data_IF_996058291227
#
_entry.id   IF_996058291227
#
_cell.length_a   1.000
_cell.length_b   1.000
_cell.length_c   1.000
_cell.angle_alpha   90.00
_cell.angle_beta   90.00
_cell.angle_gamma   90.00
#
_symmetry.space_group_name_H-M   'P 1'
#
loop_
_entity.id
_entity.type
_entity.pdbx_description
1 polymer ?
#
# COMPACT_ATOMS: atom_id res chain seq x y z
N UNK A 1 0.82 -17.24 6.90
CA UNK A 1 1.16 -15.83 6.83
C UNK A 1 1.25 -15.38 8.82
N UNK A 2 1.74 -14.83 9.31
CA UNK A 2 1.48 -14.29 10.40
C UNK A 2 1.02 -12.97 10.68
N UNK A 3 0.01 -12.47 11.28
CA UNK A 3 -0.80 -11.26 10.56
C UNK A 3 -0.45 -10.50 12.43
N UNK A 4 0.72 -9.74 11.99
CA UNK A 4 1.58 -8.87 12.99
C UNK A 4 0.97 -7.12 12.73
N UNK A 5 0.25 -6.39 11.52
CA UNK A 5 -1.01 -5.49 12.01
C UNK A 5 -1.52 -5.43 10.37
N UNK A 6 -2.47 -4.31 9.81
CA UNK A 6 -3.23 -4.49 8.84
C UNK A 6 -2.16 -3.87 7.62
N UNK A 7 -1.45 -3.06 7.53
CA UNK A 7 -0.80 -2.70 6.93
C UNK A 7 0.07 -4.34 5.86
N UNK A 8 0.52 -4.72 7.00
CA UNK A 8 1.34 -5.93 6.80
C UNK A 8 0.39 -6.96 5.93
N UNK A 9 -0.79 -7.51 6.62
CA UNK A 9 -1.88 -8.16 6.43
C UNK A 9 -2.40 -7.86 4.82
N UNK A 10 -2.56 -6.75 4.07
CA UNK A 10 -2.64 -6.52 3.79
C UNK A 10 -1.98 -6.49 1.97
N UNK A 11 -0.78 -6.44 2.73
CA UNK A 11 0.70 -6.71 1.58
C UNK A 11 0.54 -8.21 1.48
N UNK A 12 0.43 -8.81 2.22
CA UNK A 12 0.63 -10.31 2.37
C UNK A 12 -0.38 -11.11 1.91
N UNK A 13 -1.31 -10.57 1.76
CA UNK A 13 -2.77 -11.16 0.93
C UNK A 13 -2.65 -11.01 -0.85
N UNK A 14 -2.07 -10.47 -0.95
CA UNK A 14 -1.38 -9.81 -2.75
C UNK A 14 -0.17 -10.36 -3.02
N UNK A 15 0.46 -10.99 -1.90
CA UNK A 15 2.01 -11.47 -2.15
C UNK A 15 1.78 -12.79 -2.06
N UNK A 16 2.31 -13.46 -3.66
CA UNK A 16 2.54 -14.92 -4.08
C UNK A 16 3.71 -15.65 -3.20
N UNK A 17 3.12 -16.20 -2.23
CA UNK A 17 4.70 -16.56 -1.52
C UNK A 17 5.09 -17.91 -2.05
N UNK A 18 4.95 -18.26 -3.53
CA UNK A 18 5.53 -19.55 -4.22
C UNK A 18 7.06 -19.00 -4.32
N UNK A 19 7.75 -20.24 -3.24
CA UNK A 19 9.21 -20.49 -3.39
C UNK A 19 9.06 -20.65 -5.30
N UNK A 20 10.26 -19.95 -5.82
CA UNK A 20 10.86 -19.96 -7.16
C UNK A 20 10.76 -21.75 -7.39
N UNK A 21 10.90 -22.09 -8.95
CA UNK A 21 10.95 -23.42 -9.53
C UNK A 21 12.44 -23.99 -9.32
N UNK A 22 13.73 -22.62 -9.18
CA UNK A 22 14.91 -22.65 -9.09
C UNK A 22 15.34 -22.64 -7.36
N UNK A 23 14.60 -22.48 -6.92
CA UNK A 23 14.87 -22.38 -5.35
C UNK A 23 14.20 -23.78 -4.81
N UNK A 24 13.29 -24.51 -5.04
CA UNK A 24 12.52 -25.73 -5.33
C UNK A 24 13.80 -26.46 -5.81
N UNK A 25 14.45 -26.46 -6.58
CA UNK A 25 15.49 -27.37 -7.85
C UNK A 25 16.53 -27.47 -6.89
N UNK A 26 16.91 -26.05 -6.10
CA UNK A 26 18.27 -25.62 -5.31
C UNK A 26 18.05 -26.98 -4.09
N UNK A 27 17.10 -26.45 -3.27
CA UNK A 27 16.73 -27.13 -1.78
C UNK A 27 16.87 -28.67 -2.48
N UNK A 28 16.15 -29.41 -3.34
CA UNK A 28 16.64 -30.87 -3.69
C UNK A 28 17.72 -31.47 -4.55
N UNK A 29 18.26 -30.37 -4.51
CA UNK A 29 20.18 -30.64 -5.33
C UNK A 29 20.62 -30.72 -3.79
N UNK A 30 20.37 -29.84 -2.69
CA UNK A 30 21.13 -29.52 -1.99
C UNK A 30 21.12 -31.26 -0.89
N UNK A 31 19.61 -31.66 -0.93
CA UNK A 31 19.16 -32.90 -0.50
C UNK A 31 19.36 -34.24 -1.11
N UNK A 32 19.85 -33.75 -2.11
CA UNK A 32 20.95 -34.80 -3.42
C UNK A 32 20.05 -35.97 -3.53
N UNK A 33 18.15 -35.23 -4.04
CA UNK A 33 17.47 -36.03 -4.20
C UNK A 33 17.77 -36.60 -6.16
N UNK A 34 17.40 -37.50 -7.28
CA UNK A 34 17.47 -37.58 -8.23
C UNK A 34 15.54 -38.10 -8.25
N UNK A 35 14.88 -37.23 -8.31
CA UNK A 35 13.59 -37.43 -8.76
C UNK A 35 12.24 -37.75 -7.53
N UNK A 36 11.22 -38.66 -7.54
CA UNK A 36 9.61 -38.32 -6.78
C UNK A 36 9.93 -39.98 -6.16
N UNK A 37 10.38 -39.68 -5.26
CA UNK A 37 10.34 -41.09 -3.94
C UNK A 37 9.09 -40.80 -3.53
N UNK A 38 8.43 -42.16 -4.07
CA UNK A 38 6.74 -42.72 -3.29
C UNK A 38 7.10 -42.97 -1.93
N UNK A 39 6.45 -42.84 -0.92
CA UNK A 39 6.48 -42.71 0.39
C UNK A 39 7.00 -41.54 1.15
N UNK A 40 7.30 -40.67 0.84
CA UNK A 40 8.63 -39.55 1.71
C UNK A 40 7.40 -38.60 2.26
N UNK A 41 7.51 -38.61 3.67
CA UNK A 41 7.42 -37.47 4.02
C UNK A 41 7.78 -36.25 4.27
N UNK A 42 7.60 -35.65 3.38
CA UNK A 42 8.14 -34.45 3.60
C UNK A 42 8.09 -33.38 4.79
N UNK A 43 8.71 -32.80 5.14
CA UNK A 43 8.13 -31.64 5.89
C UNK A 43 7.30 -30.73 5.63
N UNK A 44 8.23 -30.15 3.80
CA UNK A 44 7.29 -29.39 2.84
C UNK A 44 5.64 -30.24 2.55
N UNK A 45 5.52 -31.37 2.81
CA UNK A 45 4.04 -32.16 3.07
C UNK A 45 2.93 -32.00 3.61
N UNK A 46 3.86 -31.65 4.40
CA UNK A 46 2.83 -31.43 5.65
C UNK A 46 3.13 -29.40 5.49
N UNK A 47 3.67 -28.51 5.35
CA UNK A 47 3.51 -27.61 4.89
C UNK A 47 2.05 -27.20 3.77
N UNK A 48 1.22 -27.95 3.83
CA UNK A 48 0.02 -28.16 3.05
C UNK A 48 -1.01 -27.15 4.36
N UNK A 49 -0.93 -27.15 5.61
CA UNK A 49 -1.53 -27.04 6.78
C UNK A 49 -1.11 -25.48 6.43
N UNK A 50 0.18 -24.99 6.51
CA UNK A 50 0.68 -23.49 6.44
C UNK A 50 0.10 -22.94 5.07
N UNK A 51 0.56 -23.44 3.97
CA UNK A 51 -0.18 -23.10 2.91
C UNK A 51 -2.06 -22.91 2.51
N UNK A 52 -2.38 -23.54 3.58
CA UNK A 52 -3.85 -23.81 3.78
C UNK A 52 -4.18 -22.57 4.45
N UNK A 53 -3.34 -22.46 5.84
CA UNK A 53 -3.66 -21.54 6.85
C UNK A 53 -3.56 -20.09 5.86
N UNK A 54 -2.70 -19.86 5.37
CA UNK A 54 -1.86 -18.76 4.52
C UNK A 54 -3.17 -18.28 3.64
N UNK A 55 -3.53 -19.25 2.95
CA UNK A 55 -4.58 -19.18 1.61
C UNK A 55 -6.31 -18.51 2.32
N UNK A 56 -6.47 -19.03 3.41
CA UNK A 56 -7.18 -18.82 4.71
C UNK A 56 -7.38 -17.77 4.40
N UNK A 57 -6.26 -17.07 5.58
CA UNK A 57 -6.14 -15.80 6.21
C UNK A 57 -5.76 -14.92 4.90
N UNK A 58 -5.32 -14.99 4.17
CA UNK A 58 -5.29 -14.14 2.81
C UNK A 58 -6.81 -13.65 2.01
N UNK A 59 -7.13 -15.20 1.72
CA UNK A 59 -8.99 -15.17 1.39
C UNK A 59 -10.29 -13.71 2.34
N UNK A 60 -9.78 -14.23 3.92
CA UNK A 60 -10.28 -13.20 4.72
C UNK A 60 -9.83 -12.17 4.58
N UNK A 61 -8.57 -11.45 4.54
CA UNK A 61 -8.07 -10.22 4.37
C UNK A 61 -8.75 -9.43 2.91
N UNK A 62 -8.31 -10.27 1.99
CA UNK A 62 -9.58 -9.69 0.34
C UNK A 62 -10.64 -10.08 0.28
N UNK A 63 -11.43 -10.84 0.92
CA UNK A 63 -13.07 -10.56 1.44
C UNK A 63 -13.08 -9.21 1.99
N UNK A 64 -12.63 -9.07 3.13
CA UNK A 64 -12.44 -7.34 4.04
C UNK A 64 -12.59 -6.39 3.21
N UNK A 65 -11.27 -6.06 2.57
CA UNK A 65 -11.09 -5.67 1.56
C UNK A 65 -12.00 -5.19 0.52
N UNK A 66 -12.69 -6.31 -0.07
CA UNK A 66 -14.06 -6.05 -1.10
C UNK A 66 -15.04 -5.89 -0.90
N UNK A 67 -15.41 -5.00 0.47
CA UNK A 67 -16.31 -4.77 1.68
C UNK A 67 -16.21 -3.20 1.22
N UNK A 68 -14.69 -2.57 1.15
CA UNK A 68 -14.53 -1.23 1.16
C UNK A 68 -14.89 -0.77 -0.76
N UNK A 69 -15.57 0.87 -0.61
CA UNK A 69 -15.79 1.16 -1.80
C UNK A 69 -14.43 1.26 -3.03
N UNK A 70 -14.69 0.83 -4.43
CA UNK A 70 -13.54 0.75 -5.49
C UNK A 70 -12.98 1.65 -5.33
N UNK A 71 -12.92 3.43 -4.90
CA UNK A 71 -12.00 4.04 -4.82
C UNK A 71 -10.75 3.91 -3.89
N UNK A 72 -11.53 3.04 -2.73
CA UNK A 72 -11.07 3.54 -1.59
C UNK A 72 -10.02 1.69 -1.57
N UNK A 73 -10.06 0.96 -2.01
CA UNK A 73 -9.78 -0.48 -2.64
C UNK A 73 -8.63 0.18 -3.62
N UNK A 74 -8.58 0.35 -4.16
CA UNK A 74 -7.52 0.82 -5.75
C UNK A 74 -6.34 1.99 -4.80
N UNK A 75 -6.99 3.08 -3.52
CA UNK A 75 -6.69 3.49 -2.66
C UNK A 75 -5.52 2.44 -1.91
N UNK A 76 -6.13 1.55 -1.38
CA UNK A 76 -5.31 0.56 0.07
C UNK A 76 -4.44 -0.03 -1.19
N UNK A 77 -4.58 -0.42 -2.45
CA UNK A 77 -3.81 -1.08 -3.58
C UNK A 77 -2.53 -0.46 -3.75
N UNK A 78 -2.70 0.80 -3.89
CA UNK A 78 -1.34 1.57 -4.25
C UNK A 78 -0.76 1.94 -2.98
N UNK A 79 -1.43 1.67 -1.78
CA UNK A 79 -0.32 1.83 -0.89
C UNK A 79 0.31 0.84 -0.28
N UNK A 80 -0.35 -0.58 -0.44
CA UNK A 80 -0.04 -1.60 0.19
C UNK A 80 0.13 -2.87 -0.88
N UNK A 81 -0.19 -2.81 -2.03
CA UNK A 81 -0.01 -3.95 -2.80
C UNK A 81 1.16 -4.29 -3.22
N UNK A 82 1.58 -5.03 -3.48
CA UNK A 82 2.96 -5.62 -3.98
C UNK A 82 1.84 -5.88 -5.78
N UNK A 83 1.30 -5.87 -5.87
CA UNK A 83 0.64 -5.66 -7.69
C UNK A 83 -0.02 -4.64 -7.91
N UNK A 84 0.36 -3.34 -7.54
CA UNK A 84 -0.65 -1.81 -7.76
C UNK A 84 0.05 -1.68 -9.11
N UNK A 85 -0.94 -1.14 -9.55
CA UNK A 85 -0.95 -0.48 -10.78
C UNK A 85 -1.49 0.88 -11.43
N UNK A 86 -1.01 1.57 -12.35
CA UNK A 86 -1.14 2.72 -12.61
C UNK A 86 -2.40 3.37 -12.22
N UNK A 87 -3.35 2.81 -12.68
CA UNK A 87 -4.79 2.31 -12.65
C UNK A 87 -4.74 2.95 -10.87
N UNK A 88 -4.10 2.24 -9.70
CA UNK A 88 -4.53 2.43 -8.37
C UNK A 88 -4.07 3.64 -7.84
N UNK A 89 -3.01 4.50 -8.67
CA UNK A 89 -2.12 5.28 -8.17
C UNK A 89 -3.36 6.80 -8.78
N UNK A 90 -3.59 6.76 -9.73
CA UNK A 90 -4.45 7.74 -10.59
C UNK A 90 -5.84 8.07 -9.85
N UNK A 91 -6.83 6.62 -9.51
CA UNK A 91 -7.81 6.70 -8.63
C UNK A 91 -7.25 7.07 -7.22
N UNK A 92 -6.57 6.95 -6.68
CA UNK A 92 -6.14 6.57 -5.38
C UNK A 92 -5.74 8.23 -5.43
N UNK A 93 -5.18 9.14 -6.37
CA UNK A 93 -4.89 10.62 -6.01
C UNK A 93 -5.96 11.47 -6.48
N UNK A 94 -7.07 10.67 -7.25
CA UNK A 94 -8.28 11.64 -7.95
C UNK A 94 -9.20 11.59 -6.40
N UNK A 95 -9.29 10.53 -5.76
CA UNK A 95 -10.00 10.60 -4.38
C UNK A 95 -9.52 11.30 -3.30
N UNK A 96 -8.26 11.46 -3.13
CA UNK A 96 -7.67 12.23 -2.27
C UNK A 96 -7.87 13.75 -2.65
N UNK A 97 -7.76 13.78 -4.23
CA UNK A 97 -8.17 15.46 -4.39
C UNK A 97 -10.02 15.67 -4.00
N UNK A 98 -10.55 14.70 -4.77
CA UNK A 98 -12.18 14.84 -4.41
C UNK A 98 -13.12 15.20 -2.98
N UNK A 99 -11.98 14.25 -1.99
CA UNK A 99 -12.37 14.32 -0.78
C UNK A 99 -11.51 15.27 -0.17
N UNK A 100 -10.61 15.98 -0.41
CA UNK A 100 -10.01 16.64 0.52
C UNK A 100 -10.50 18.74 0.13
N UNK A 101 -11.30 18.67 1.54
CA UNK A 101 -12.00 20.93 1.23
C UNK A 101 -10.41 21.59 1.33
N UNK A 102 -10.79 22.08 0.27
CA UNK A 102 -10.00 23.01 0.26
C UNK A 102 -10.01 24.46 0.28
N UNK A 103 -9.75 25.70 0.22
CA UNK A 103 -10.22 27.28 0.17
C UNK A 103 -10.65 27.23 -1.20
N UNK A 104 -11.20 28.40 -1.65
CA UNK A 104 -11.44 28.41 -2.83
C UNK A 104 -10.12 28.92 -3.78
N UNK A 105 -9.59 28.31 -4.52
CA UNK A 105 -8.18 29.32 -5.40
C UNK A 105 -9.00 29.28 -6.85
N UNK A 106 -7.54 30.28 -7.61
CA UNK A 106 -7.15 30.57 -9.08
C UNK A 106 -7.55 28.81 -9.74
N UNK A 107 -7.99 28.75 -10.97
CA UNK A 107 -7.44 27.57 -11.66
C UNK A 107 -5.81 27.23 -12.02
N UNK A 108 -4.97 28.30 -11.84
CA UNK A 108 -3.86 28.23 -11.65
C UNK A 108 -3.10 27.44 -10.34
N UNK A 109 -3.29 27.93 -9.09
CA UNK A 109 -3.15 27.01 -8.42
C UNK A 109 -4.02 26.58 -7.69
N UNK A 110 -4.78 25.84 -8.58
CA UNK A 110 -5.92 24.02 -8.20
C UNK A 110 -4.87 23.42 -8.78
N UNK A 111 -4.47 23.96 -9.99
CA UNK A 111 -3.29 22.81 -10.79
C UNK A 111 -2.31 22.54 -10.40
N UNK A 112 -1.48 23.17 -10.07
CA UNK A 112 -0.11 23.03 -9.05
C UNK A 112 -0.84 22.37 -7.58
N UNK A 113 -1.99 22.48 -7.17
CA UNK A 113 -1.97 21.83 -5.72
C UNK A 113 -2.67 20.27 -5.98
N UNK A 114 -3.39 20.31 -7.34
CA UNK A 114 -3.79 18.77 -7.88
C UNK A 114 -2.52 18.19 -7.85
N UNK A 115 -1.44 18.55 -8.13
CA UNK A 115 0.42 17.94 -8.17
C UNK A 115 0.67 17.97 -6.60
N UNK A 116 0.08 18.96 -5.96
CA UNK A 116 0.42 18.63 -4.42
C UNK A 116 -0.45 17.56 -3.88
N UNK A 117 -0.74 17.16 -4.21
CA UNK A 117 -2.21 16.27 -3.48
C UNK A 117 -1.61 14.85 -3.89
N UNK A 118 -0.93 14.28 -5.48
CA UNK A 118 -0.08 13.34 -5.46
C UNK A 118 1.31 12.88 -4.94
N UNK A 119 1.86 14.49 -4.43
CA UNK A 119 3.07 14.35 -3.76
C UNK A 119 2.94 14.18 -2.31
N UNK A 120 2.04 14.27 -1.76
CA UNK A 120 1.15 13.87 -0.31
C UNK A 120 0.84 12.33 -0.40
N UNK A 121 0.22 11.79 -1.41
CA UNK A 121 -0.11 10.54 -1.55
C UNK A 121 1.18 9.54 -1.48
N UNK A 122 2.70 10.35 -2.19
CA UNK A 122 3.57 9.42 -2.68
C UNK A 122 4.51 9.63 -1.33
N UNK A 123 4.14 10.75 -0.76
CA UNK A 123 5.03 11.10 0.72
C UNK A 123 4.20 10.06 1.98
N UNK A 124 3.12 9.64 1.93
CA UNK A 124 2.83 8.40 2.70
C UNK A 124 2.66 7.00 2.60
N UNK A 125 3.05 7.03 1.09
CA UNK A 125 3.25 5.51 0.85
C UNK A 125 4.80 5.54 1.03
N UNK A 126 6.04 6.40 0.86
CA UNK A 126 7.06 6.65 1.40
C UNK A 126 6.98 6.09 3.14
N UNK A 127 6.37 7.03 3.38
CA UNK A 127 6.01 6.44 5.32
C UNK A 127 5.95 5.22 5.68
N UNK A 128 4.85 4.90 4.75
CA UNK A 128 3.82 3.37 5.03
C UNK A 128 5.27 2.62 4.53
N UNK A 129 6.61 2.34 4.07
CA UNK A 129 7.81 1.84 4.00
C UNK A 129 8.52 1.88 4.92
N UNK A 130 8.58 3.02 5.46
CA UNK A 130 10.08 3.11 6.74
C UNK A 130 10.53 4.06 6.01
N UNK A 131 10.32 4.89 4.86
CA UNK A 131 11.23 5.54 4.52
C UNK A 131 10.27 7.29 5.28
N UNK A 132 11.68 7.98 5.37
CA UNK A 132 10.77 9.70 5.69
C UNK A 132 10.07 10.41 4.66
N UNK A 133 9.10 10.79 5.66
CA UNK A 133 7.70 11.74 5.11
C UNK A 133 8.86 12.76 4.20
N UNK A 134 8.06 13.34 3.33
CA UNK A 134 9.02 14.77 2.14
C UNK A 134 9.11 15.73 2.86
N UNK A 135 9.57 16.44 2.90
CA UNK A 135 10.09 18.15 2.99
C UNK A 135 9.74 18.74 1.99
N UNK A 136 9.65 20.14 2.16
CA UNK A 136 9.00 21.03 1.27
C UNK A 136 10.11 21.42 -0.33
N UNK A 137 11.49 20.96 0.53
CA UNK A 137 11.82 21.44 -1.08
C UNK A 137 12.07 19.99 -2.15
N UNK A 138 11.72 18.62 -1.32
CA UNK A 138 11.64 17.82 -2.42
C UNK A 138 10.31 17.07 -2.84
N UNK A 139 8.70 18.34 -2.06
CA UNK A 139 7.28 18.75 -2.95
C UNK A 139 7.62 19.34 -3.77
N UNK A 140 8.60 20.74 -3.54
CA UNK A 140 8.65 22.09 -4.99
C UNK A 140 9.18 21.07 -6.40
N UNK A 141 10.12 20.34 -5.89
CA UNK A 141 10.97 19.55 -6.83
C UNK A 141 10.36 18.41 -7.62
N UNK A 142 9.69 17.78 -7.18
CA UNK A 142 8.47 16.81 -7.28
C UNK A 142 7.46 17.42 -8.80
N UNK A 143 7.07 18.55 -7.64
CA UNK A 143 5.43 19.49 -8.24
C UNK A 143 6.05 19.96 -9.91
N UNK A 144 7.64 20.65 -9.86
CA UNK A 144 8.49 20.83 -11.37
C UNK A 144 8.59 19.95 -12.18
N UNK A 145 8.89 18.52 -11.60
CA UNK A 145 9.34 17.50 -12.67
C UNK A 145 7.83 17.24 -13.30
N UNK A 146 6.87 17.49 -12.54
CA UNK A 146 5.44 16.89 -13.13
C UNK A 146 4.93 17.98 -13.69
N UNK A 147 4.31 19.27 -13.31
CA UNK A 147 3.98 20.55 -13.72
C UNK A 147 4.26 21.41 -14.31
N UNK A 148 5.80 21.25 -14.49
CA UNK A 148 6.60 22.18 -15.20
C UNK A 148 6.75 23.88 -14.12
N UNK A 149 6.13 23.60 -13.11
CA UNK A 149 5.96 24.62 -12.37
C UNK A 149 6.67 24.90 -11.26
N UNK A 150 7.89 25.81 -11.34
CA UNK A 150 8.89 25.81 -10.13
C UNK A 150 8.31 26.46 -8.86
N UNK A 151 7.86 26.08 -7.72
CA UNK A 151 7.63 26.07 -6.29
C UNK A 151 9.08 26.92 -5.88
N UNK A 152 8.84 28.11 -5.14
CA UNK A 152 10.04 28.51 -4.10
C UNK A 152 9.99 28.22 -2.90
N UNK A 153 10.89 27.31 -2.60
CA UNK A 153 10.65 26.15 -0.88
C UNK A 153 10.94 27.19 0.27
N UNK A 154 11.37 28.51 0.25
CA UNK A 154 11.43 29.30 1.04
C UNK A 154 10.12 30.25 1.17
N UNK A 155 9.08 30.16 0.31
CA UNK A 155 7.53 30.99 0.48
C UNK A 155 6.78 29.86 1.14
N UNK A 156 7.05 28.34 1.18
CA UNK A 156 5.97 27.44 1.38
C UNK A 156 5.44 27.69 2.32
N UNK A 157 5.44 27.82 3.80
CA UNK A 157 5.13 28.40 4.88
C UNK A 157 4.00 29.17 4.48
N UNK A 158 3.46 30.11 3.59
CA UNK A 158 2.84 31.05 3.32
C UNK A 158 1.86 30.22 2.10
N UNK A 159 2.54 30.37 1.25
CA UNK A 159 1.60 29.66 0.17
C UNK A 159 0.86 28.21 0.08
N UNK A 160 1.44 27.48 1.00
CA UNK A 160 1.44 25.78 0.49
C UNK A 160 1.30 25.28 1.72
N UNK A 161 1.84 25.48 3.08
CA UNK A 161 1.78 24.79 4.45
C UNK A 161 0.19 24.09 4.45
N UNK A 162 -0.64 24.83 4.43
CA UNK A 162 -2.02 24.67 4.68
C UNK A 162 -3.51 23.83 3.56
N UNK A 163 -2.85 23.98 2.08
CA UNK A 163 -3.09 22.78 1.22
C UNK A 163 -2.18 21.69 1.38
N UNK A 164 -0.97 22.01 1.85
CA UNK A 164 -0.15 20.56 2.32
C UNK A 164 -0.71 19.45 3.50
N UNK A 165 -1.22 20.26 4.39
CA UNK A 165 -1.41 19.92 6.02
C UNK A 165 -3.24 19.05 5.44
N UNK A 166 -4.02 20.35 4.70
CA UNK A 166 -5.23 19.69 4.43
C UNK A 166 -5.34 17.91 3.65
N UNK A 167 -4.17 18.29 2.94
CA UNK A 167 -4.25 16.96 1.67
C UNK A 167 -3.78 15.78 2.86
N UNK A 168 -2.57 16.22 3.28
CA UNK A 168 -2.05 14.79 4.07
C UNK A 168 -2.91 14.45 5.45
N UNK A 169 -3.46 15.76 5.93
CA UNK A 169 -4.77 14.68 6.76
C UNK A 169 -5.55 14.37 6.28
N UNK A 170 -6.02 14.71 4.65
CA UNK A 170 -7.16 13.65 4.16
C UNK A 170 -6.80 12.26 3.26
N UNK A 171 -5.08 12.30 3.30
CA UNK A 171 -4.57 11.13 3.13
C UNK A 171 -4.53 10.52 4.73
N UNK A 172 -4.41 10.98 5.26
CA UNK A 172 -4.13 9.91 6.78
C UNK A 172 -5.83 9.41 7.21
N UNK A 173 -6.56 9.79 7.22
CA UNK A 173 -8.29 9.98 7.13
C UNK A 173 -8.76 8.42 6.48
N UNK A 174 -8.15 8.30 5.00
CA UNK A 174 -8.52 7.73 4.20
C UNK A 174 -7.60 6.42 4.08
N UNK A 175 -6.02 6.39 4.53
CA UNK A 175 -6.03 5.33 4.96
C UNK A 175 -6.14 4.31 6.73
N UNK A 176 -6.89 5.10 7.64
CA UNK A 176 -6.96 4.57 8.55
C UNK A 176 -8.60 3.70 8.08
N UNK A 177 -9.55 4.79 7.00
CA UNK A 177 -10.73 3.92 6.72
C UNK A 177 -10.48 2.86 5.84
N UNK A 178 -9.37 2.81 4.84
CA UNK A 178 -8.82 1.64 4.10
C UNK A 178 -8.72 0.33 5.22
N UNK A 179 -7.76 0.40 6.41
CA UNK A 179 -7.13 -0.38 6.96
C UNK A 179 -8.08 -0.90 7.61
N UNK A 180 -9.19 0.02 8.84
CA UNK A 180 -10.73 -0.66 9.13
C UNK A 180 -10.77 -1.80 9.07
N UNK A 181 -11.84 -2.28 8.02
CA UNK A 181 -11.64 -4.04 7.82
C UNK A 181 -10.99 -4.95 7.99
N UNK A 182 -9.57 -4.34 6.99
CA UNK A 182 -8.32 -5.68 7.65
C UNK A 182 -8.07 -5.61 8.90
N UNK A 183 -8.20 -4.16 9.24
CA UNK A 183 -7.83 -4.55 11.35
C UNK A 183 -8.82 -5.35 12.08
N UNK A 184 -9.92 -5.17 11.50
CA UNK A 184 -11.58 -5.87 12.73
C UNK A 184 -10.55 -7.61 12.53
N UNK A 185 -10.30 -7.89 10.82
CA UNK A 185 -9.65 -9.22 10.23
C UNK A 185 -8.63 -9.66 11.24
N UNK A 186 -7.61 -9.31 11.46
CA UNK A 186 -6.39 -8.94 12.03
C UNK A 186 -6.46 -9.21 13.15
N UNK A 187 -7.81 -8.42 14.60
CA UNK A 187 -8.14 -8.73 15.67
C UNK A 187 -8.68 -9.81 15.36
N UNK A 188 -10.14 -9.85 14.96
CA UNK A 188 -10.44 -11.18 15.22
C UNK A 188 -9.28 -12.85 15.35
N UNK A 189 -8.61 -12.62 14.33
CA UNK A 189 -7.63 -13.73 14.26
C UNK A 189 -6.78 -13.64 15.55
N UNK A 190 -6.18 -12.76 16.22
CA UNK A 190 -5.76 -12.70 17.22
C UNK A 190 -6.80 -12.66 18.31
N UNK A 191 -7.75 -12.94 18.59
CA UNK A 191 -8.44 -13.27 19.53
C UNK A 191 -8.90 -14.45 19.62
N UNK A 192 -8.95 -15.54 18.80
CA UNK A 192 -9.23 -16.70 18.38
C UNK A 192 -7.86 -17.57 18.50
N UNK A 193 -6.56 -17.12 18.94
CA UNK A 193 -5.66 -18.24 19.31
C UNK A 193 -5.01 -17.63 20.28
#
# INVERSE_FOLDING_TARGET
MRLIGARQAWHDAYHDSTPSTLEVAAAKAELGKRGRVANETFPSRQETNGRCAHMLASGLVQSAIGTLPRPLQHFGHFLYSPIATGQDLNIAHALVWFTTQLEEMTQRRQAVAYWIALAALQSHRAMVHGREGWGPARVCGFVQDWSGVRLDPGNWARDWVGVWEALATSVDSLDAKALAPVAAVVRSKRGAA
#
